data_IF_335405938425
#
_entry.id   IF_335405938425
#
_cell.length_a   1.000
_cell.length_b   1.000
_cell.length_c   1.000
_cell.angle_alpha   90.00
_cell.angle_beta   90.00
_cell.angle_gamma   90.00
#
_symmetry.space_group_name_H-M   'P 1'
#
loop_
_entity.id
_entity.type
_entity.pdbx_description
1 polymer ?
#
# COMPACT_ATOMS: atom_id res chain seq x y z
N UNK A 1 31.26 1.63 -19.00
CA UNK A 1 29.86 1.62 -18.76
C UNK A 1 30.36 0.43 -17.15
N UNK A 2 30.38 1.03 -16.01
CA UNK A 2 30.58 0.48 -15.25
C UNK A 2 29.67 0.13 -13.99
N UNK A 3 29.46 -1.37 -13.90
CA UNK A 3 28.74 -2.13 -13.21
C UNK A 3 28.53 -1.84 -11.47
N UNK A 4 27.94 -0.37 -11.24
CA UNK A 4 28.05 -0.74 -9.94
C UNK A 4 27.12 0.01 -9.27
N UNK A 5 25.88 0.38 -9.51
CA UNK A 5 24.46 1.19 -9.62
C UNK A 5 23.14 -0.39 -9.05
N UNK A 6 23.60 -2.10 -9.54
CA UNK A 6 22.98 -2.87 -10.09
C UNK A 6 22.20 -3.20 -8.36
N UNK A 7 22.27 -2.66 -7.25
CA UNK A 7 22.28 -3.40 -5.74
C UNK A 7 20.88 -2.92 -5.27
N UNK A 8 20.15 -1.71 -5.49
CA UNK A 8 19.00 -1.34 -4.95
C UNK A 8 18.41 -2.70 -5.53
N UNK A 9 17.06 -3.29 -4.39
CA UNK A 9 16.37 -4.43 -4.12
C UNK A 9 15.28 -4.27 -5.24
N UNK A 10 15.05 -3.92 -5.97
CA UNK A 10 13.94 -3.08 -7.28
C UNK A 10 13.19 -4.15 -7.80
N UNK A 11 13.86 -4.82 -8.04
CA UNK A 11 13.62 -6.45 -8.99
C UNK A 11 12.82 -7.37 -7.88
N UNK A 12 13.69 -7.75 -6.76
CA UNK A 12 12.58 -8.27 -5.19
C UNK A 12 11.41 -7.74 -4.88
N UNK A 13 11.81 -6.27 -4.31
CA UNK A 13 10.49 -5.40 -4.63
C UNK A 13 9.37 -5.42 -5.46
N UNK A 14 9.68 -5.18 -7.14
CA UNK A 14 9.13 -5.86 -8.07
C UNK A 14 7.64 -7.09 -8.19
N UNK A 15 9.04 -8.27 -7.87
CA UNK A 15 8.24 -9.51 -7.71
C UNK A 15 7.15 -9.83 -6.92
N UNK A 16 7.61 -8.89 -5.41
CA UNK A 16 6.64 -9.07 -4.35
C UNK A 16 5.71 -8.02 -4.40
N UNK A 17 5.73 -6.88 -5.28
CA UNK A 17 4.48 -6.35 -5.91
C UNK A 17 2.94 -7.39 -6.67
N UNK A 18 4.24 -7.83 -7.36
CA UNK A 18 3.21 -9.29 -8.16
C UNK A 18 2.66 -9.68 -7.81
N UNK A 19 3.23 -10.87 -6.72
CA UNK A 19 2.89 -11.70 -6.23
C UNK A 19 1.60 -10.94 -5.10
N UNK A 20 1.72 -10.09 -4.11
CA UNK A 20 0.83 -9.91 -4.28
C UNK A 20 -0.50 -9.39 -4.82
N UNK A 21 -0.33 -8.85 -5.94
CA UNK A 21 -1.54 -8.53 -6.63
C UNK A 21 -2.14 -10.04 -6.84
N UNK A 22 -1.63 -10.99 -7.68
CA UNK A 22 -1.91 -12.41 -7.88
C UNK A 22 -2.97 -13.09 -6.96
N UNK A 23 -2.13 -12.71 -5.72
CA UNK A 23 -3.30 -13.44 -4.67
C UNK A 23 -4.60 -12.11 -4.19
N UNK A 24 -4.51 -10.98 -4.82
CA UNK A 24 -5.61 -10.32 -4.54
C UNK A 24 -6.42 -10.96 -5.71
N UNK A 25 -6.24 -11.31 -7.05
CA UNK A 25 -6.72 -11.32 -7.89
C UNK A 25 -7.80 -12.86 -7.39
N UNK A 26 -7.25 -13.31 -7.01
CA UNK A 26 -6.95 -14.90 -6.24
C UNK A 26 -7.87 -14.68 -5.41
N UNK A 27 -8.02 -13.80 -4.06
CA UNK A 27 -8.87 -13.95 -2.98
C UNK A 27 -10.26 -13.27 -2.86
N UNK A 28 -10.06 -12.30 -4.15
CA UNK A 28 -11.01 -11.20 -4.83
C UNK A 28 -12.45 -12.40 -6.18
N UNK A 29 -12.05 -13.41 -6.20
CA UNK A 29 -12.64 -14.32 -7.65
C UNK A 29 -13.93 -15.43 -6.39
N UNK A 30 -15.09 -14.69 -7.04
CA UNK A 30 -16.28 -15.38 -6.58
C UNK A 30 -16.40 -16.52 -6.02
N UNK A 31 -15.41 -17.84 -6.64
CA UNK A 31 -14.94 -19.04 -6.34
C UNK A 31 -14.40 -19.18 -5.02
N UNK A 32 -14.24 -18.15 -4.19
CA UNK A 32 -13.34 -18.41 -2.62
C UNK A 32 -14.42 -17.96 -1.50
N UNK A 33 -15.53 -17.85 -2.04
CA UNK A 33 -16.75 -17.52 -1.42
C UNK A 33 -16.85 -16.86 0.03
N UNK A 34 -15.75 -16.11 -0.01
CA UNK A 34 -15.45 -14.64 1.30
C UNK A 34 -16.99 -14.40 1.81
N UNK A 35 -16.92 -14.67 3.10
CA UNK A 35 -17.84 -13.32 3.25
C UNK A 35 -17.67 -11.82 3.32
N UNK A 36 -18.29 -10.93 3.03
CA UNK A 36 -17.99 -9.46 2.56
C UNK A 36 -16.98 -8.76 3.10
N UNK A 37 -17.20 -8.90 4.52
CA UNK A 37 -16.44 -8.26 5.83
C UNK A 37 -15.05 -8.97 5.56
N UNK A 38 -14.83 -10.34 4.96
CA UNK A 38 -13.36 -10.96 5.21
C UNK A 38 -13.00 -10.58 3.82
N UNK A 39 -13.20 -10.26 2.93
CA UNK A 39 -13.11 -10.07 1.64
C UNK A 39 -12.64 -8.56 1.66
N UNK A 40 -13.18 -7.41 2.02
CA UNK A 40 -13.16 -6.07 2.01
C UNK A 40 -11.58 -6.40 3.21
N UNK A 41 -12.12 -7.18 4.01
CA UNK A 41 -11.08 -6.86 5.28
C UNK A 41 -9.52 -7.41 4.69
N UNK A 42 -9.15 -8.49 4.15
CA UNK A 42 -8.09 -9.55 3.56
C UNK A 42 -7.64 -8.16 2.55
N UNK A 43 -8.14 -7.52 1.37
CA UNK A 43 -7.83 -6.69 0.26
C UNK A 43 -7.47 -5.60 0.86
N UNK A 44 -7.41 -4.98 1.61
CA UNK A 44 -7.36 -3.80 2.46
C UNK A 44 -5.77 -3.70 3.12
N UNK A 45 -6.07 -4.73 3.70
CA UNK A 45 -4.55 -5.54 4.67
C UNK A 45 -3.26 -5.83 3.53
N UNK A 46 -4.34 -6.86 2.07
CA UNK A 46 -2.74 -6.54 1.54
C UNK A 46 -2.39 -5.52 0.51
N UNK A 47 -3.09 -4.25 0.42
CA UNK A 47 -3.38 -3.03 -0.77
C UNK A 47 -2.22 -2.70 0.96
N UNK A 48 -2.48 -2.56 2.05
CA UNK A 48 -1.69 -1.84 3.06
C UNK A 48 -0.13 -2.30 2.84
N UNK A 49 0.14 -3.54 2.72
CA UNK A 49 1.33 -4.19 2.72
C UNK A 49 1.80 -4.02 1.53
N UNK A 50 1.27 -4.08 0.27
CA UNK A 50 2.16 -3.09 -0.57
C UNK A 50 2.45 -1.55 -0.49
N UNK A 51 1.46 -0.73 -0.24
CA UNK A 51 1.80 0.42 -0.16
C UNK A 51 3.08 0.80 1.21
N UNK A 52 3.41 -0.26 1.79
CA UNK A 52 4.49 0.11 2.58
C UNK A 52 5.95 -0.78 2.06
N UNK A 53 5.23 -1.90 1.20
CA UNK A 53 6.44 -2.30 0.61
C UNK A 53 7.12 -1.01 -0.72
N UNK A 54 6.01 -0.19 -1.32
CA UNK A 54 6.39 0.76 -2.32
C UNK A 54 7.15 2.32 -1.15
N UNK A 55 6.72 2.36 -0.45
CA UNK A 55 7.08 3.07 0.84
C UNK A 55 8.48 3.35 1.19
N UNK A 56 8.44 2.05 1.59
CA UNK A 56 9.90 1.35 2.37
C UNK A 56 11.12 1.33 1.18
N UNK A 57 10.79 0.48 0.32
CA UNK A 57 11.92 0.59 -0.93
C UNK A 57 11.93 0.99 -2.41
N UNK A 58 10.68 1.55 -2.96
CA UNK A 58 10.76 2.31 -4.50
C UNK A 58 10.95 3.89 -4.06
N UNK A 59 10.33 4.85 -2.64
CA UNK A 59 10.68 5.77 -2.17
C UNK A 59 11.91 5.91 -1.48
N UNK A 60 12.19 5.27 -1.26
CA UNK A 60 13.44 5.27 -0.63
C UNK A 60 13.58 5.61 1.01
N UNK A 61 12.21 5.45 1.68
CA UNK A 61 12.08 5.60 2.82
C UNK A 61 13.18 5.08 3.64
N UNK A 62 13.44 3.89 3.49
CA UNK A 62 14.50 2.75 4.18
C UNK A 62 15.46 2.99 4.75
N UNK A 63 16.04 3.87 3.73
CA UNK A 63 17.17 4.38 3.13
C UNK A 63 17.80 5.68 3.65
N UNK A 64 16.60 6.86 3.82
CA UNK A 64 16.89 8.11 4.11
C UNK A 64 16.67 8.71 5.50
N UNK A 65 17.24 9.72 6.00
CA UNK A 65 16.85 10.01 7.17
C UNK A 65 15.63 10.71 7.97
N UNK A 66 15.27 10.35 9.54
CA UNK A 66 14.28 10.50 9.80
C UNK A 66 13.57 11.63 9.59
N UNK A 67 13.90 12.76 8.93
CA UNK A 67 12.98 14.06 8.35
C UNK A 67 12.35 13.41 7.35
N UNK A 68 12.70 12.72 6.53
CA UNK A 68 12.04 12.57 5.44
C UNK A 68 10.81 11.38 6.02
N UNK A 69 10.80 10.75 6.69
CA UNK A 69 9.93 10.00 7.21
C UNK A 69 8.53 11.03 8.07
N UNK A 70 9.00 12.20 8.33
CA UNK A 70 8.14 12.89 8.74
C UNK A 70 7.55 13.70 7.67
N UNK A 71 7.76 14.02 6.85
CA UNK A 71 7.79 14.69 5.12
C UNK A 71 6.61 13.92 4.88
N UNK A 72 6.68 12.70 5.02
CA UNK A 72 5.23 11.64 4.72
C UNK A 72 4.11 11.23 5.32
N UNK A 73 4.91 11.44 6.86
CA UNK A 73 3.66 11.14 7.68
C UNK A 73 2.52 12.16 7.53
N UNK A 74 3.03 13.61 7.69
CA UNK A 74 1.96 14.82 7.06
C UNK A 74 0.84 14.39 6.01
N UNK A 75 1.30 13.98 4.44
CA UNK A 75 0.49 13.91 3.94
C UNK A 75 -0.28 12.52 3.93
N UNK A 76 -0.14 11.85 4.34
CA UNK A 76 -0.84 10.47 5.05
C UNK A 76 -1.99 10.56 6.22
N UNK A 77 -1.43 11.42 7.34
CA UNK A 77 -2.98 11.68 8.01
C UNK A 77 -3.25 13.40 7.58
N UNK A 78 -3.07 13.91 7.02
CA UNK A 78 -4.16 14.48 5.94
C UNK A 78 -5.26 13.62 5.25
N UNK A 79 -4.52 12.66 4.36
CA UNK A 79 -5.26 12.17 3.76
C UNK A 79 -6.46 11.21 4.23
N UNK A 80 -5.79 10.61 5.79
CA UNK A 80 -6.71 9.65 6.67
C UNK A 80 -8.17 10.87 7.17
N UNK A 81 -7.41 11.93 7.98
CA UNK A 81 -8.84 12.89 7.98
C UNK A 81 -9.26 13.33 7.11
N UNK A 82 -9.13 13.73 5.79
CA UNK A 82 -10.10 14.02 4.55
C UNK A 82 -11.01 12.83 3.72
N UNK A 83 -10.50 11.56 4.02
CA UNK A 83 -10.87 10.72 3.59
C UNK A 83 -12.26 10.70 4.70
N UNK A 84 -11.58 10.54 6.24
CA UNK A 84 -12.63 10.02 6.88
C UNK A 84 -13.57 11.22 7.30
N UNK A 85 -13.51 12.70 6.82
CA UNK A 85 -14.24 13.84 7.10
C UNK A 85 -15.61 13.51 5.76
N UNK A 86 -14.61 13.24 4.84
CA UNK A 86 -15.65 13.04 3.37
C UNK A 86 -16.61 11.86 3.64
N UNK A 87 -16.19 10.54 4.06
CA UNK A 87 -16.99 9.46 4.42
C UNK A 87 -18.47 10.01 5.69
N UNK A 88 -17.84 10.92 6.58
CA UNK A 88 -18.73 11.13 7.66
C UNK A 88 -19.73 12.13 6.80
N UNK A 89 -19.27 13.60 6.25
CA UNK A 89 -20.15 14.01 5.24
C UNK A 89 -21.18 13.11 4.15
N UNK A 90 -20.51 12.48 2.97
CA UNK A 90 -21.19 11.88 3.10
C UNK A 90 -22.68 10.17 3.33
N UNK A 91 -22.33 10.36 4.64
CA UNK A 91 -22.91 9.38 5.40
C UNK A 91 -24.07 11.07 5.46
N UNK A 92 -24.05 11.80 6.42
CA UNK A 92 -24.79 13.10 6.68
C UNK A 92 -26.03 13.59 5.34
N UNK A 93 -25.27 13.13 4.35
CA UNK A 93 -26.42 13.75 3.08
C UNK A 93 -27.00 12.42 2.42
N UNK A 94 -27.14 11.17 3.09
CA UNK A 94 -28.04 10.42 2.94
C UNK A 94 -29.04 9.92 3.70
#
# INVERSE_FOLDING_TARGET
MSADHANAPYIKVLVGLTFFTVLEIIWALPSVGLGRGLLIGGLALMAGIKAAMVGLYYMHLKWEGRVIWGVIAFPIILVVVMVAGLIVDAFHYY
#
